data_IF_224506624869
#
_entry.id   IF_224506624869
#
_cell.length_a   1.000
_cell.length_b   1.000
_cell.length_c   1.000
_cell.angle_alpha   90.00
_cell.angle_beta   90.00
_cell.angle_gamma   90.00
#
_symmetry.space_group_name_H-M   'P 1'
#
loop_
_entity.id
_entity.type
_entity.pdbx_description
1 polymer ?
#
# COMPACT_ATOMS: atom_id res chain seq x y z
N UNK A 1 3.60 -39.38 -49.63
CA UNK A 1 3.62 -38.00 -50.66
C UNK A 1 2.47 -37.62 -50.20
N UNK A 2 2.38 -36.06 -50.08
CA UNK A 2 3.04 -34.54 -50.22
C UNK A 2 3.02 -33.77 -49.43
N UNK A 3 3.91 -33.05 -49.12
CA UNK A 3 4.11 -31.73 -47.97
C UNK A 3 3.83 -30.80 -48.66
N UNK A 4 2.80 -29.30 -47.97
CA UNK A 4 2.51 -27.86 -48.63
C UNK A 4 1.38 -27.74 -48.89
N UNK A 5 0.78 -26.52 -48.33
CA UNK A 5 1.31 -25.51 -47.69
C UNK A 5 0.54 -24.35 -46.42
N UNK A 6 1.42 -24.37 -45.93
CA UNK A 6 1.39 -22.86 -45.24
C UNK A 6 0.97 -21.96 -45.97
N UNK A 7 0.23 -21.60 -45.90
CA UNK A 7 -0.09 -19.69 -46.53
C UNK A 7 -1.94 -19.33 -45.88
N UNK A 8 -1.88 -18.82 -44.72
CA UNK A 8 -2.75 -18.03 -44.06
C UNK A 8 -2.76 -17.33 -43.16
N UNK A 9 -2.30 -16.17 -43.63
CA UNK A 9 -2.00 -15.23 -42.84
C UNK A 9 -3.40 -14.94 -42.64
N UNK A 10 -4.11 -14.99 -41.32
CA UNK A 10 -4.71 -14.27 -40.48
C UNK A 10 -3.96 -13.28 -39.55
N UNK A 11 -3.49 -11.98 -39.68
CA UNK A 11 -3.25 -10.66 -39.03
C UNK A 11 -3.82 -10.53 -38.16
N UNK A 12 -3.96 -10.72 -37.06
CA UNK A 12 -3.91 -9.90 -35.81
C UNK A 12 -5.34 -9.03 -35.99
N UNK A 13 -6.53 -9.77 -35.55
CA UNK A 13 -8.05 -8.40 -35.10
C UNK A 13 -7.80 -9.65 -33.87
N UNK A 14 -7.13 -9.90 -32.62
CA UNK A 14 -7.64 -9.53 -31.26
C UNK A 14 -7.71 -8.61 -30.70
N UNK A 15 -8.33 -7.57 -31.35
CA UNK A 15 -8.87 -6.08 -30.52
C UNK A 15 -10.20 -6.37 -30.46
N UNK A 16 -11.09 -6.99 -29.90
CA UNK A 16 -11.64 -5.86 -29.24
C UNK A 16 -12.45 -6.15 -27.87
N UNK A 17 -12.69 -7.91 -27.30
CA UNK A 17 -12.91 -8.48 -25.91
C UNK A 17 -12.34 -9.10 -25.02
N UNK A 18 -11.19 -8.67 -24.73
CA UNK A 18 -10.42 -9.08 -23.46
C UNK A 18 -9.86 -7.50 -23.21
N UNK A 19 -10.08 -7.77 -21.68
CA UNK A 19 -9.93 -6.18 -20.70
C UNK A 19 -10.53 -5.16 -20.85
N UNK A 20 -11.83 -5.60 -20.08
CA UNK A 20 -12.70 -4.88 -19.36
C UNK A 20 -12.38 -5.54 -17.47
N UNK A 21 -11.40 -5.47 -17.60
CA UNK A 21 -11.10 -6.35 -16.28
C UNK A 21 -11.63 -5.15 -15.57
N UNK A 22 -12.79 -5.25 -14.32
CA UNK A 22 -13.41 -4.39 -13.81
C UNK A 22 -13.23 -4.48 -12.26
N UNK A 23 -12.11 -5.26 -12.26
CA UNK A 23 -11.54 -5.11 -10.74
C UNK A 23 -10.39 -4.21 -10.84
N UNK A 24 -10.72 -3.05 -10.43
CA UNK A 24 -9.70 -2.15 -10.05
C UNK A 24 -8.74 -2.12 -9.15
N UNK A 25 -7.85 -1.81 -8.85
CA UNK A 25 -6.56 -2.24 -7.76
C UNK A 25 -6.97 -1.73 -7.06
N UNK A 26 -7.21 -2.34 -5.94
CA UNK A 26 -7.49 -1.84 -4.30
C UNK A 26 -7.11 -0.57 -4.32
N UNK A 27 -8.29 0.46 -3.94
CA UNK A 27 -7.44 1.89 -3.45
C UNK A 27 -7.27 1.21 -2.09
N UNK A 28 -5.67 1.07 -2.19
CA UNK A 28 -5.31 0.96 -0.78
C UNK A 28 -5.41 1.97 0.53
N UNK A 29 -6.35 1.78 1.59
CA UNK A 29 -7.06 2.54 2.32
C UNK A 29 -5.43 3.17 2.79
N UNK A 30 -5.72 4.53 3.11
CA UNK A 30 -4.54 5.80 3.08
C UNK A 30 -3.82 4.99 4.21
N UNK A 31 -2.65 4.19 3.34
CA UNK A 31 -1.98 3.76 4.30
C UNK A 31 -1.52 4.38 5.65
N UNK A 32 -1.50 3.81 6.91
CA UNK A 32 -1.21 4.53 8.15
C UNK A 32 0.30 5.01 8.04
N UNK A 33 0.75 4.64 6.91
CA UNK A 33 2.19 4.79 7.05
C UNK A 33 2.66 5.93 5.97
N UNK A 34 1.70 5.99 5.32
CA UNK A 34 1.88 7.75 4.55
C UNK A 34 2.15 8.59 5.23
N UNK A 35 3.34 8.98 4.71
CA UNK A 35 4.21 10.20 5.79
C UNK A 35 3.19 11.55 5.80
N UNK A 36 1.87 11.64 6.34
CA UNK A 36 1.32 12.71 6.58
C UNK A 36 2.06 13.60 7.97
N UNK A 37 2.52 14.47 6.89
CA UNK A 37 3.54 15.54 7.86
C UNK A 37 3.13 15.62 9.23
N UNK A 38 4.19 15.00 10.03
CA UNK A 38 3.10 14.89 11.75
C UNK A 38 3.42 16.60 11.94
N UNK A 39 2.18 16.90 12.70
CA UNK A 39 1.98 18.06 12.87
C UNK A 39 3.26 18.36 14.73
N UNK A 40 3.41 17.28 14.99
CA UNK A 40 4.15 17.42 15.80
C UNK A 40 5.09 15.82 16.44
N UNK A 41 6.63 16.13 16.76
CA UNK A 41 6.82 14.67 16.68
C UNK A 41 7.61 14.49 18.13
N UNK A 42 7.43 13.07 18.35
CA UNK A 42 7.82 12.78 20.02
C UNK A 42 9.05 12.42 20.12
N UNK A 43 9.96 12.95 20.49
CA UNK A 43 11.53 12.56 21.09
C UNK A 43 11.64 11.67 22.33
N UNK A 44 11.03 12.31 23.51
CA UNK A 44 11.56 11.63 24.35
C UNK A 44 10.38 10.52 24.88
N UNK A 45 9.19 10.82 24.55
CA UNK A 45 8.22 10.18 24.71
C UNK A 45 6.97 9.32 23.39
N UNK A 46 5.96 9.59 23.80
CA UNK A 46 5.23 8.48 22.62
C UNK A 46 4.16 9.27 21.97
N UNK A 47 3.39 9.44 21.22
CA UNK A 47 2.30 9.62 20.29
C UNK A 47 1.13 9.56 20.97
N UNK A 48 0.54 10.19 21.30
CA UNK A 48 -1.17 10.05 21.47
C UNK A 48 -2.03 11.18 20.74
N UNK A 49 -3.01 10.65 20.29
CA UNK A 49 -3.87 12.18 19.36
C UNK A 49 -2.56 12.59 18.70
N UNK A 50 -3.31 14.18 19.22
CA UNK A 50 -2.32 15.37 18.80
C UNK A 50 -1.28 15.68 19.80
N UNK A 51 -0.87 14.73 20.97
CA UNK A 51 0.09 15.35 22.13
C UNK A 51 1.27 14.10 22.48
N UNK A 52 2.41 14.56 22.66
CA UNK A 52 3.38 13.47 23.43
C UNK A 52 3.26 13.35 24.88
N UNK A 53 3.06 11.96 24.97
CA UNK A 53 2.82 11.48 26.47
C UNK A 53 4.35 10.75 26.65
N UNK A 54 4.57 10.42 28.15
CA UNK A 54 5.21 9.24 28.48
C UNK A 54 5.59 7.94 28.08
N UNK A 55 6.42 7.46 27.62
CA UNK A 55 6.60 5.91 26.94
C UNK A 55 5.56 4.97 27.68
N UNK A 56 5.73 5.04 29.09
CA UNK A 56 4.89 4.38 30.20
C UNK A 56 3.11 4.69 30.32
N UNK A 57 2.90 5.83 29.58
CA UNK A 57 1.21 5.79 29.95
C UNK A 57 0.65 4.95 29.03
N UNK A 58 -0.75 4.07 29.29
CA UNK A 58 -1.45 3.94 28.27
C UNK A 58 -2.30 5.07 27.38
N UNK A 59 -2.52 5.56 26.35
CA UNK A 59 -3.23 5.87 25.52
C UNK A 59 -3.96 5.61 25.38
N UNK A 60 -5.30 6.14 25.54
CA UNK A 60 -6.78 6.50 25.53
C UNK A 60 -7.59 7.34 24.23
N UNK A 61 -6.88 7.94 23.79
CA UNK A 61 -7.47 8.62 22.55
C UNK A 61 -6.81 7.84 21.40
N UNK A 62 -7.75 7.94 20.08
CA UNK A 62 -7.89 7.91 19.77
C UNK A 62 -6.33 8.59 18.52
N UNK A 63 -5.92 7.54 17.44
CA UNK A 63 -4.81 8.57 16.70
C UNK A 63 -4.70 9.32 16.09
N UNK A 64 -4.27 10.66 16.11
CA UNK A 64 -4.32 12.06 16.00
C UNK A 64 -2.92 12.33 15.01
N UNK A 65 -2.42 13.85 14.84
CA UNK A 65 -1.13 13.94 14.14
C UNK A 65 0.54 14.08 14.58
N UNK A 66 0.28 13.53 15.79
CA UNK A 66 1.63 13.57 16.72
C UNK A 66 2.33 11.84 16.20
N UNK A 67 3.48 11.94 16.14
CA UNK A 67 4.48 10.82 15.36
C UNK A 67 5.33 10.62 16.40
N UNK A 68 5.71 9.03 16.81
CA UNK A 68 6.81 8.95 17.24
C UNK A 68 8.33 9.18 16.38
N UNK A 69 8.86 9.69 17.47
CA UNK A 69 10.34 10.34 16.71
C UNK A 69 11.45 9.09 15.68
N UNK A 70 10.76 7.72 16.35
CA UNK A 70 10.79 6.44 15.70
C UNK A 70 10.01 5.87 15.15
N UNK A 71 9.50 5.84 14.06
CA UNK A 71 8.69 4.52 13.30
C UNK A 71 9.24 3.63 14.25
N UNK A 72 8.69 2.17 14.73
CA UNK A 72 9.58 0.87 14.95
C UNK A 72 9.92 0.68 13.59
N UNK A 73 11.02 -0.20 12.95
CA UNK A 73 11.29 -0.26 11.94
C UNK A 73 9.70 -1.68 11.54
N UNK A 74 8.97 -1.41 10.36
CA UNK A 74 7.97 -2.17 10.72
C UNK A 74 8.29 -3.80 10.56
N UNK A 75 8.10 -4.90 11.44
CA UNK A 75 8.35 -5.93 11.24
C UNK A 75 7.86 -6.62 10.18
N UNK A 76 9.70 -7.01 9.73
CA UNK A 76 9.82 -7.40 8.19
C UNK A 76 8.55 -8.08 7.67
N UNK A 77 7.60 -7.84 7.09
CA UNK A 77 6.48 -7.98 6.80
C UNK A 77 6.25 -9.27 6.19
N UNK A 78 6.19 -10.53 6.38
CA UNK A 78 6.14 -12.02 5.96
C UNK A 78 5.88 -11.60 4.48
N UNK A 79 6.64 -12.20 3.12
CA UNK A 79 5.62 -12.00 2.58
C UNK A 79 4.77 -12.76 2.13
N UNK A 80 3.38 -11.91 1.36
CA UNK A 80 2.15 -12.37 1.42
C UNK A 80 2.21 -13.37 0.83
N UNK A 81 1.88 -14.69 0.82
CA UNK A 81 1.97 -15.63 0.15
C UNK A 81 1.39 -15.69 -1.30
#
# INVERSE_FOLDING_TARGET
MIRALIFGTSLALGATLGWLDLDGPPLDPPSEDQPRACCKICHEGKACGDSCIARTKDCTKAPGCACDARPPKPPAQPPSK
#
